data_IF_765407971975
#
_entry.id   IF_765407971975
#
_cell.length_a   1.000
_cell.length_b   1.000
_cell.length_c   1.000
_cell.angle_alpha   90.00
_cell.angle_beta   90.00
_cell.angle_gamma   90.00
#
_symmetry.space_group_name_H-M   'P 1'
#
loop_
_entity.id
_entity.type
_entity.pdbx_description
1 polymer ?
#
# COMPACT_ATOMS: atom_id res chain seq x y z
N UNK A 1 -25.47 6.04 12.10
CA UNK A 1 -24.29 5.54 10.90
C UNK A 1 -24.89 4.59 10.34
N UNK A 2 -25.76 5.49 9.50
CA UNK A 2 -26.63 4.24 8.04
C UNK A 2 -26.26 3.80 6.90
N UNK A 3 -24.66 4.17 6.35
CA UNK A 3 -24.52 3.46 5.37
C UNK A 3 -23.42 2.64 5.56
N UNK A 4 -22.74 2.51 6.94
CA UNK A 4 -21.89 1.81 7.49
C UNK A 4 -22.61 0.31 7.39
N UNK A 5 -24.32 0.33 8.33
CA UNK A 5 -25.12 -0.47 8.28
C UNK A 5 -25.54 -1.44 6.78
N UNK A 6 -25.61 -0.34 5.76
CA UNK A 6 -25.69 -1.26 4.18
C UNK A 6 -24.78 -1.77 3.84
N UNK A 7 -23.54 -1.25 4.33
CA UNK A 7 -22.32 -1.81 3.92
C UNK A 7 -21.99 -3.56 4.65
N UNK A 8 -22.01 -3.35 5.77
CA UNK A 8 -22.42 -4.57 7.08
C UNK A 8 -23.25 -5.29 6.02
N UNK A 9 -24.50 -5.30 5.92
CA UNK A 9 -25.64 -6.18 5.42
C UNK A 9 -24.74 -6.72 3.67
N UNK A 10 -24.24 -5.73 2.71
CA UNK A 10 -24.05 -6.26 1.87
C UNK A 10 -22.37 -7.62 2.45
N UNK A 11 -21.87 -6.75 3.15
CA UNK A 11 -21.01 -8.19 2.87
C UNK A 11 -21.23 -9.50 3.96
N UNK A 12 -22.33 -9.30 4.50
CA UNK A 12 -22.60 -10.34 5.34
C UNK A 12 -23.68 -11.22 4.13
N UNK A 13 -24.44 -10.72 3.32
CA UNK A 13 -25.07 -11.56 2.26
C UNK A 13 -24.30 -11.43 1.23
N UNK A 14 -23.05 -11.26 1.04
CA UNK A 14 -21.81 -12.09 0.34
C UNK A 14 -21.00 -12.79 0.57
N UNK A 15 -21.13 -13.33 2.09
CA UNK A 15 -20.64 -14.50 2.41
C UNK A 15 -21.38 -15.72 1.88
N UNK A 16 -20.84 -16.50 1.08
CA UNK A 16 -21.25 -17.79 0.65
C UNK A 16 -22.01 -18.77 1.93
N UNK A 17 -22.71 -19.70 0.91
CA UNK A 17 -23.23 -20.54 1.51
C UNK A 17 -22.76 -21.52 3.25
N UNK A 18 -21.31 -21.72 3.18
CA UNK A 18 -20.94 -21.74 4.39
C UNK A 18 -20.59 -21.05 5.55
N UNK A 19 -21.28 -19.30 5.23
CA UNK A 19 -20.73 -18.89 6.06
C UNK A 19 -19.54 -17.54 6.44
N UNK A 20 -18.51 -18.54 5.50
CA UNK A 20 -17.24 -18.41 5.86
C UNK A 20 -16.22 -17.93 5.69
N UNK A 21 -16.75 -17.75 3.96
CA UNK A 21 -16.37 -17.32 2.80
C UNK A 21 -16.77 -16.02 2.22
N UNK A 22 -16.41 -14.44 2.81
CA UNK A 22 -16.74 -13.40 2.32
C UNK A 22 -16.20 -13.04 1.03
N UNK A 23 -16.92 -12.45 0.20
CA UNK A 23 -16.42 -11.89 -1.07
C UNK A 23 -16.29 -9.60 -0.60
N UNK A 24 -16.17 -8.98 -1.94
CA UNK A 24 -15.64 -7.63 -1.09
C UNK A 24 -16.44 -6.90 -2.19
N UNK A 25 -17.20 -7.24 -2.66
CA UNK A 25 -18.80 -6.19 -3.86
C UNK A 25 -19.58 -6.14 -3.28
N UNK A 26 -19.41 -4.93 -2.27
CA UNK A 26 -20.54 -5.10 -0.96
C UNK A 26 -22.00 -4.41 -1.46
N UNK A 27 -21.35 -4.27 -2.86
CA UNK A 27 -22.88 -3.42 -3.84
C UNK A 27 -23.80 -4.66 -3.75
N UNK A 28 -23.95 -5.69 -3.74
CA UNK A 28 -24.30 -6.97 -4.60
C UNK A 28 -24.68 -7.98 -2.83
N UNK A 29 -25.80 -8.49 -2.66
CA UNK A 29 -25.74 -9.55 -2.31
C UNK A 29 -25.65 -11.51 -3.04
N UNK A 30 -24.76 -10.97 -3.94
CA UNK A 30 -24.14 -11.82 -4.85
C UNK A 30 -22.71 -12.53 -4.06
N UNK A 31 -22.23 -13.70 -3.92
CA UNK A 31 -21.21 -13.80 -3.84
C UNK A 31 -19.96 -13.60 -4.79
N UNK A 32 -19.22 -12.54 -5.02
CA UNK A 32 -18.34 -12.35 -6.32
C UNK A 32 -17.41 -13.32 -6.70
N UNK A 33 -17.09 -14.73 -5.64
CA UNK A 33 -16.12 -15.91 -5.94
C UNK A 33 -14.90 -15.25 -5.68
N UNK A 34 -14.61 -14.56 -5.32
CA UNK A 34 -13.33 -13.70 -4.35
C UNK A 34 -13.42 -14.37 -3.02
N UNK A 35 -12.59 -14.95 -2.94
CA UNK A 35 -11.86 -15.56 -1.64
C UNK A 35 -10.38 -15.05 -0.93
N UNK A 36 -10.29 -14.84 0.38
CA UNK A 36 -8.72 -14.31 0.39
C UNK A 36 -8.94 -13.76 1.96
N UNK A 37 -7.92 -13.76 2.69
CA UNK A 37 -7.42 -13.62 3.72
C UNK A 37 -7.94 -12.05 3.92
N UNK A 38 -7.77 -10.75 3.06
CA UNK A 38 -8.27 -9.31 2.91
C UNK A 38 -9.41 -9.20 2.66
N UNK A 39 -10.17 -9.89 2.11
CA UNK A 39 -11.68 -10.35 1.73
C UNK A 39 -12.14 -10.34 3.50
N UNK A 40 -11.94 -11.50 3.56
CA UNK A 40 -12.08 -11.55 5.13
C UNK A 40 -12.13 -10.68 6.63
N UNK A 41 -10.64 -10.52 6.15
CA UNK A 41 -10.52 -9.18 6.87
C UNK A 41 -11.49 -8.20 6.85
N UNK A 42 -11.04 -7.71 5.54
CA UNK A 42 -12.49 -6.48 5.36
C UNK A 42 -14.15 -6.44 5.54
N UNK A 43 -14.29 -7.92 5.55
CA UNK A 43 -15.95 -8.22 6.23
C UNK A 43 -15.98 -8.46 7.78
N UNK A 44 -14.61 -8.70 8.26
CA UNK A 44 -14.86 -8.30 9.63
C UNK A 44 -14.56 -7.42 10.50
N UNK A 45 -13.78 -6.51 9.47
CA UNK A 45 -13.86 -4.74 10.25
C UNK A 45 -15.03 -4.32 9.92
N UNK A 46 -16.06 -4.68 9.14
CA UNK A 46 -17.31 -4.28 8.67
C UNK A 46 -18.12 -4.36 9.97
N UNK A 47 -18.76 -5.44 10.12
CA UNK A 47 -18.83 -6.34 11.10
C UNK A 47 -18.33 -5.74 12.29
N UNK A 48 -17.20 -5.33 12.50
CA UNK A 48 -17.22 -5.05 14.23
C UNK A 48 -17.47 -3.46 13.89
N UNK A 49 -17.42 -2.65 13.06
CA UNK A 49 -17.73 -1.36 12.86
C UNK A 49 -18.95 -1.12 13.79
N UNK A 50 -19.93 -2.15 13.75
CA UNK A 50 -20.72 -1.66 14.00
C UNK A 50 -21.58 -2.13 15.53
N UNK A 51 -20.20 -2.43 15.92
CA UNK A 51 -20.17 -1.77 17.59
C UNK A 51 -20.02 -0.96 17.64
N UNK A 52 -20.02 -0.08 17.02
CA UNK A 52 -18.86 1.51 17.46
C UNK A 52 -20.44 2.47 18.05
N UNK A 53 -21.69 2.03 17.67
CA UNK A 53 -22.92 2.30 17.91
C UNK A 53 -23.42 2.14 19.76
N UNK A 54 -22.49 1.52 20.15
CA UNK A 54 -22.99 1.14 21.21
C UNK A 54 -22.36 2.31 22.24
N UNK A 55 -23.49 3.18 23.23
CA UNK A 55 -22.84 4.55 23.64
C UNK A 55 -22.21 4.22 24.96
N UNK A 56 -21.00 2.64 25.44
CA UNK A 56 -20.16 2.42 26.07
C UNK A 56 -19.52 2.91 25.56
N UNK A 57 -18.51 2.98 24.43
CA UNK A 57 -17.29 3.10 23.85
C UNK A 57 -16.84 4.49 23.60
N UNK A 58 -16.04 4.67 24.82
CA UNK A 58 -15.03 5.40 25.04
C UNK A 58 -14.04 6.04 23.89
N UNK A 59 -14.10 7.54 23.67
CA UNK A 59 -12.92 7.69 22.23
C UNK A 59 -11.85 7.37 22.47
N UNK A 60 -10.97 7.00 21.24
CA UNK A 60 -9.48 6.70 21.47
C UNK A 60 -8.83 7.12 22.40
N UNK A 61 -8.30 6.47 23.17
CA UNK A 61 -7.32 7.07 24.73
C UNK A 61 -6.09 8.26 23.82
N UNK A 62 -6.03 8.97 24.58
CA UNK A 62 -4.59 9.89 24.26
C UNK A 62 -3.69 9.74 25.79
N UNK A 63 -2.59 10.43 25.63
CA UNK A 63 -1.56 10.36 26.44
C UNK A 63 -2.17 11.20 27.71
N UNK A 64 -2.99 11.89 27.22
CA UNK A 64 -4.10 12.84 28.78
C UNK A 64 -4.88 11.83 28.93
N UNK A 65 -5.78 11.26 28.65
CA UNK A 65 -7.27 10.31 28.94
C UNK A 65 -6.48 8.95 29.26
N UNK A 66 -5.24 8.41 29.76
CA UNK A 66 -5.12 7.02 30.44
C UNK A 66 -4.71 6.63 29.03
N UNK A 67 -4.31 6.74 27.87
CA UNK A 67 -3.42 5.47 27.10
C UNK A 67 -2.04 4.67 27.46
N UNK A 68 -2.08 3.75 28.15
CA UNK A 68 -0.89 3.29 29.12
C UNK A 68 0.02 2.79 27.53
N UNK A 69 0.21 3.01 26.92
CA UNK A 69 1.09 3.33 25.76
C UNK A 69 2.34 4.06 25.90
N UNK A 70 3.57 3.64 25.72
CA UNK A 70 4.98 4.21 26.24
C UNK A 70 5.50 4.97 25.05
N UNK A 71 5.65 6.61 24.84
CA UNK A 71 6.66 7.17 24.02
C UNK A 71 8.15 6.72 23.63
N UNK A 72 8.75 6.31 22.77
CA UNK A 72 9.93 6.03 22.62
C UNK A 72 10.44 7.21 21.63
N UNK A 73 10.91 8.63 22.05
CA UNK A 73 11.43 9.56 21.62
C UNK A 73 12.54 8.92 20.28
N UNK A 74 13.10 7.45 20.13
CA UNK A 74 14.38 6.98 19.41
C UNK A 74 13.60 6.19 18.28
N UNK A 75 12.00 6.03 18.29
CA UNK A 75 11.65 4.79 17.75
C UNK A 75 12.54 5.51 16.34
N UNK A 76 12.72 4.71 15.60
CA UNK A 76 12.78 4.57 13.83
C UNK A 76 14.36 5.73 13.92
N UNK A 77 14.85 5.80 14.98
CA UNK A 77 16.44 6.21 15.21
C UNK A 77 17.50 5.67 15.69
N UNK A 78 17.04 4.23 15.61
CA UNK A 78 18.30 2.98 16.05
C UNK A 78 18.00 2.43 14.48
N UNK A 79 19.73 2.89 13.96
CA UNK A 79 20.00 2.49 12.41
C UNK A 79 20.25 0.81 12.21
N UNK A 80 19.36 -0.07 13.23
CA UNK A 80 19.56 -1.45 13.12
C UNK A 80 18.34 -1.91 11.64
N UNK A 81 17.12 -1.39 11.55
CA UNK A 81 16.02 -2.01 10.98
C UNK A 81 15.51 -0.98 9.91
N UNK A 82 16.51 0.30 9.67
CA UNK A 82 16.28 0.74 8.24
C UNK A 82 17.39 1.86 7.90
N UNK A 83 18.41 1.29 6.75
CA UNK A 83 19.76 2.11 7.28
C UNK A 83 19.68 3.54 7.37
N UNK A 84 20.16 4.08 8.32
CA UNK A 84 19.98 5.54 8.80
C UNK A 84 20.79 5.71 9.79
N UNK A 85 21.60 6.12 9.12
CA UNK A 85 22.75 7.40 10.45
C UNK A 85 21.82 8.69 10.69
N UNK A 86 21.95 8.63 11.83
CA UNK A 86 21.43 9.98 12.70
C UNK A 86 22.44 11.43 12.02
N UNK A 87 21.92 11.75 10.86
CA UNK A 87 22.58 12.69 9.68
C UNK A 87 21.77 13.00 8.59
N UNK A 88 20.89 13.46 8.96
CA UNK A 88 20.51 14.54 7.80
C UNK A 88 20.19 13.64 6.32
N UNK A 89 20.20 12.21 5.96
CA UNK A 89 20.11 12.33 4.81
C UNK A 89 19.19 10.93 4.46
N UNK A 90 17.63 11.57 4.46
CA UNK A 90 16.90 9.93 4.74
C UNK A 90 16.36 9.85 3.08
N UNK A 91 17.47 10.01 2.33
CA UNK A 91 17.24 9.14 0.90
C UNK A 91 18.58 8.98 1.03
N UNK A 92 18.86 7.36 1.07
CA UNK A 92 19.57 5.93 0.64
C UNK A 92 20.03 6.70 -0.77
N UNK A 93 20.71 7.48 -0.99
CA UNK A 93 21.04 8.16 -2.55
C UNK A 93 22.46 6.80 -3.05
N UNK A 94 22.28 5.52 -3.30
CA UNK A 94 23.38 4.82 -3.51
C UNK A 94 24.25 5.22 -4.29
N UNK A 95 25.30 5.84 -3.59
CA UNK A 95 26.56 6.37 -4.18
C UNK A 95 26.53 6.11 -5.98
N UNK A 96 26.20 7.11 -6.65
CA UNK A 96 26.90 6.80 -7.89
C UNK A 96 28.13 6.39 -8.25
N UNK A 97 28.40 5.15 -8.46
CA UNK A 97 30.04 4.41 -9.00
C UNK A 97 29.82 5.28 -10.54
N UNK A 98 31.63 5.46 -10.41
CA UNK A 98 32.41 5.65 -11.72
C UNK A 98 31.92 4.57 -12.66
N UNK A 99 31.12 2.95 -12.33
CA UNK A 99 30.82 2.12 -13.49
C UNK A 99 29.73 2.46 -13.81
N UNK A 100 28.65 3.11 -12.88
CA UNK A 100 27.40 3.38 -13.75
C UNK A 100 27.16 4.83 -14.28
N UNK A 101 28.10 5.78 -13.66
CA UNK A 101 28.73 6.70 -14.76
C UNK A 101 28.70 6.51 -16.26
N UNK A 102 29.65 5.76 -16.39
CA UNK A 102 30.38 4.98 -17.59
C UNK A 102 29.04 4.56 -18.38
N UNK A 103 28.09 3.63 -17.70
CA UNK A 103 26.56 2.74 -18.14
C UNK A 103 25.86 3.03 -18.95
N UNK A 104 25.73 4.75 -18.08
CA UNK A 104 24.63 5.82 -18.30
C UNK A 104 24.65 6.15 -19.58
N UNK A 105 26.47 6.92 -19.74
CA UNK A 105 26.74 7.39 -20.52
C UNK A 105 27.03 6.37 -22.47
N UNK A 106 27.13 5.16 -22.23
CA UNK A 106 27.74 4.38 -22.93
C UNK A 106 26.14 3.98 -23.55
N UNK A 107 25.19 3.55 -22.66
CA UNK A 107 23.87 3.21 -23.73
C UNK A 107 23.17 4.74 -24.38
N UNK A 108 23.25 5.79 -23.50
CA UNK A 108 22.50 6.77 -24.35
C UNK A 108 23.17 7.10 -25.94
N UNK A 109 24.70 7.07 -25.53
CA UNK A 109 25.08 7.62 -26.82
C UNK A 109 25.05 6.31 -28.26
N UNK A 110 24.88 5.09 -27.45
CA UNK A 110 24.61 3.68 -28.24
C UNK A 110 23.15 4.22 -28.99
N UNK A 111 21.96 4.52 -28.21
CA UNK A 111 20.74 4.70 -28.42
C UNK A 111 20.73 5.92 -29.64
N UNK A 112 21.50 7.22 -29.63
CA UNK A 112 21.31 8.14 -30.44
C UNK A 112 22.27 7.55 -31.34
N UNK A 113 23.41 7.13 -31.74
CA UNK A 113 23.78 6.52 -32.83
C UNK A 113 22.96 5.54 -33.65
N UNK A 114 22.00 4.74 -33.20
CA UNK A 114 21.05 3.66 -33.27
C UNK A 114 19.89 4.83 -34.28
N UNK A 115 19.55 5.35 -33.12
CA UNK A 115 18.35 6.41 -33.88
C UNK A 115 19.01 7.70 -35.43
N UNK A 116 20.07 7.92 -35.15
CA UNK A 116 20.58 8.81 -36.24
C UNK A 116 20.97 7.72 -37.57
N UNK A 117 21.36 6.62 -37.27
CA UNK A 117 22.17 6.19 -37.99
C UNK A 117 20.88 5.09 -38.82
N UNK A 118 19.94 4.53 -37.84
CA UNK A 118 18.59 4.19 -38.78
C UNK A 118 17.50 5.18 -39.65
N UNK A 119 17.85 6.48 -38.66
CA UNK A 119 16.89 7.33 -39.61
C UNK A 119 17.74 7.97 -40.55
N UNK A 120 19.22 8.35 -41.18
CA UNK A 120 19.69 8.55 -42.34
C UNK A 120 20.08 7.16 -43.01
N UNK A 121 19.77 5.94 -42.91
CA UNK A 121 19.92 4.76 -43.68
C UNK A 121 18.34 4.76 -44.52
N UNK A 122 17.39 5.16 -43.91
CA UNK A 122 16.04 4.87 -44.06
C UNK A 122 15.81 5.85 -45.32
N UNK A 123 16.47 6.84 -45.26
CA UNK A 123 16.25 8.21 -46.10
C UNK A 123 17.10 8.24 -47.51
N UNK A 124 18.61 7.10 -47.20
CA UNK A 124 18.97 7.25 -48.06
C UNK A 124 18.89 5.90 -48.78
N UNK A 125 18.36 5.03 -47.91
CA UNK A 125 18.28 3.45 -48.86
C UNK A 125 16.68 3.87 -49.83
N UNK A 126 15.82 4.49 -49.45
CA UNK A 126 14.70 4.76 -49.89
C UNK A 126 14.73 5.74 -51.34
#
# INVERSE_FOLDING_TARGET
MPCLRKSAVGAAGQCGSDGKNCGHTWNTTISDGTRGVGEQMGALAIVQAMMLNNAAIKPPYTVSTGGTSKSDPSAGTDGSDVGGEMGGEHISRREITTADRIGAGAITAGVLLFLIGGTTWLVWAG
#
